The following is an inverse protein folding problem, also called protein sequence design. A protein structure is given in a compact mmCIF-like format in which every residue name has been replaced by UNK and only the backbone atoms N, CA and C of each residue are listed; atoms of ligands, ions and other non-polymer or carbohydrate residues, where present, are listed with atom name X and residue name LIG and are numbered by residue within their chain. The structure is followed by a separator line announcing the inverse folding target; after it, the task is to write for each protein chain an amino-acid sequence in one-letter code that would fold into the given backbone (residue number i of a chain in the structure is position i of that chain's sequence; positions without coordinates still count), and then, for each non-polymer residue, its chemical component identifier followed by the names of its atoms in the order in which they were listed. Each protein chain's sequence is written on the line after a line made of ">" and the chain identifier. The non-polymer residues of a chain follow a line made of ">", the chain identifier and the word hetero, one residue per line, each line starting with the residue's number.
data_IF_586737378320
#
_entry.id   IF_586737378320
#
_cell.length_a   1.000
_cell.length_b   1.000
_cell.length_c   1.000
_cell.angle_alpha   90.00
_cell.angle_beta   90.00
_cell.angle_gamma   90.00
#
_symmetry.space_group_name_H-M   'P 1'
#
loop_
_entity.id
_entity.type
_entity.pdbx_description
1 polymer ?
#
# COMPACT_ATOMS: atom_id res chain seq x y z
N UNK A 1 -39.00 7.23 9.60
CA UNK A 1 -38.78 7.84 7.74
C UNK A 1 -38.74 8.92 7.53
N UNK A 2 -39.59 9.85 8.82
CA UNK A 2 -39.04 11.34 8.14
C UNK A 2 -37.96 11.95 8.67
N UNK A 3 -37.48 11.46 9.86
CA UNK A 3 -36.20 12.09 9.90
C UNK A 3 -35.19 11.83 8.92
N UNK A 4 -35.34 10.44 8.25
CA UNK A 4 -34.50 9.77 7.64
C UNK A 4 -34.63 10.73 6.03
N UNK A 5 -35.48 11.16 5.69
CA UNK A 5 -35.66 11.98 4.65
C UNK A 5 -35.01 13.57 4.70
N UNK A 6 -35.13 13.85 6.22
CA UNK A 6 -34.74 15.22 6.57
C UNK A 6 -33.40 15.18 6.16
N UNK A 7 -32.85 14.20 6.78
CA UNK A 7 -31.18 14.02 6.63
C UNK A 7 -31.00 13.69 5.13
N UNK A 8 -31.32 13.11 3.94
CA UNK A 8 -31.07 12.77 3.14
C UNK A 8 -31.51 14.21 2.54
N UNK A 9 -31.84 15.27 2.39
CA UNK A 9 -32.22 16.40 1.57
C UNK A 9 -30.84 17.40 2.61
N UNK A 10 -30.88 17.33 3.50
CA UNK A 10 -29.75 17.77 4.39
C UNK A 10 -28.25 17.42 3.41
N UNK A 11 -28.14 16.44 3.15
CA UNK A 11 -27.06 15.92 2.61
C UNK A 11 -26.98 16.20 1.31
N UNK A 12 -27.80 16.28 0.22
CA UNK A 12 -27.91 16.35 -0.83
C UNK A 12 -28.15 18.21 -0.99
N UNK A 13 -28.16 18.88 0.10
CA UNK A 13 -27.83 20.41 0.30
C UNK A 13 -26.30 21.08 0.60
N UNK A 14 -25.73 19.75 1.50
CA UNK A 14 -24.15 19.81 1.66
C UNK A 14 -23.54 19.77 0.60
N UNK A 15 -24.00 18.85 -0.13
CA UNK A 15 -23.22 18.60 -1.55
C UNK A 15 -23.10 19.54 -2.50
N UNK A 16 -24.96 20.33 -2.93
CA UNK A 16 -25.11 21.02 -4.41
C UNK A 16 -24.33 22.95 -3.66
N UNK A 17 -24.20 22.85 -1.81
CA UNK A 17 -23.73 23.98 -1.68
C UNK A 17 -22.34 24.38 -1.18
N UNK A 18 -21.54 23.03 -0.58
CA UNK A 18 -20.42 23.09 0.36
C UNK A 18 -19.52 22.21 -0.14
N UNK A 19 -19.85 20.96 -0.90
CA UNK A 19 -18.81 19.90 -1.28
C UNK A 19 -18.74 20.56 -2.65
N UNK A 20 -19.49 21.26 -3.34
CA UNK A 20 -19.13 21.68 -4.75
C UNK A 20 -18.05 23.32 -4.83
N UNK A 21 -18.37 23.50 -3.78
CA UNK A 21 -17.08 24.61 -3.59
C UNK A 21 -15.62 24.09 -3.48
N UNK A 22 -15.79 22.50 -3.22
CA UNK A 22 -14.34 22.15 -2.90
C UNK A 22 -13.82 22.06 -4.42
N UNK A 23 -12.89 22.27 -4.66
CA UNK A 23 -11.95 21.95 -6.31
C UNK A 23 -11.33 20.54 -5.62
N UNK A 24 -10.09 20.03 -7.12
CA UNK A 24 -10.02 18.93 -7.40
C UNK A 24 -8.68 18.68 -6.28
N UNK A 25 -8.78 17.90 -5.28
CA UNK A 25 -7.73 17.52 -4.24
C UNK A 25 -6.51 17.29 -5.06
N UNK A 26 -5.44 18.01 -5.26
CA UNK A 26 -4.07 17.92 -5.81
C UNK A 26 -2.84 17.67 -5.03
N UNK A 27 -3.67 17.20 -3.75
CA UNK A 27 -2.39 17.34 -2.32
C UNK A 27 -1.36 16.57 -2.89
N UNK A 28 -0.09 16.57 -3.16
CA UNK A 28 0.64 15.03 -3.07
C UNK A 28 0.87 14.31 -1.76
N UNK A 29 1.10 12.87 -2.27
CA UNK A 29 1.29 11.94 -1.59
C UNK A 29 2.55 11.86 -1.12
N UNK A 30 3.04 12.95 0.13
CA UNK A 30 4.54 12.69 0.12
C UNK A 30 4.90 11.85 1.19
N UNK A 31 5.94 11.65 0.61
CA UNK A 31 6.95 10.35 0.93
C UNK A 31 8.19 10.89 1.76
N UNK A 32 9.44 10.14 2.50
CA UNK A 32 10.71 10.45 2.62
C UNK A 32 10.70 12.12 2.97
N UNK A 33 9.58 12.88 3.46
CA UNK A 33 9.76 14.54 4.27
C UNK A 33 10.75 14.00 5.06
N UNK A 34 11.72 15.46 4.85
CA UNK A 34 12.54 15.50 5.80
C UNK A 34 12.90 15.79 7.02
N UNK A 35 11.90 16.09 7.63
CA UNK A 35 11.36 16.09 9.62
C UNK A 35 11.00 14.58 9.53
N UNK A 36 10.51 13.50 8.46
CA UNK A 36 10.38 12.21 8.95
C UNK A 36 11.68 11.35 9.00
N UNK A 37 11.86 10.47 9.77
CA UNK A 37 12.67 9.45 10.18
C UNK A 37 12.33 8.29 9.11
N UNK A 38 11.02 7.89 9.51
CA UNK A 38 10.32 6.80 8.67
C UNK A 38 8.86 7.52 8.71
N UNK A 39 8.64 6.73 6.69
CA UNK A 39 7.57 7.21 6.39
C UNK A 39 6.44 5.49 5.77
N UNK A 40 5.38 5.47 6.10
CA UNK A 40 4.55 4.84 6.19
C UNK A 40 4.07 4.58 4.68
N UNK A 41 3.86 3.64 3.81
CA UNK A 41 3.16 4.13 2.37
C UNK A 41 2.50 3.11 2.38
N UNK A 42 1.08 3.06 2.97
CA UNK A 42 -0.08 1.81 3.08
C UNK A 42 -0.44 1.11 1.69
N UNK A 43 -0.82 -0.15 1.80
CA UNK A 43 -1.83 -0.81 1.01
C UNK A 43 -3.03 0.40 0.16
N UNK A 44 -3.90 0.86 1.61
CA UNK A 44 -4.67 1.68 1.16
C UNK A 44 -5.06 3.07 -0.08
N UNK A 45 -3.21 3.14 0.03
CA UNK A 45 -3.11 4.38 -1.05
C UNK A 45 -2.77 3.85 -2.04
N UNK A 46 -2.43 2.69 -2.39
CA UNK A 46 -1.83 1.90 -3.30
C UNK A 46 -2.76 1.95 -4.77
N UNK A 47 -2.65 1.88 -5.87
CA UNK A 47 -3.58 1.41 -7.19
C UNK A 47 -3.20 0.38 -7.69
N UNK A 48 -4.01 -0.25 -7.83
CA UNK A 48 -3.75 -1.91 -8.29
C UNK A 48 -3.71 -1.94 -9.78
N UNK A 49 -2.78 -2.81 -10.24
CA UNK A 49 -2.95 -3.12 -11.63
C UNK A 49 -2.99 -4.53 -11.87
N UNK A 50 -3.78 -5.31 -12.75
CA UNK A 50 -3.87 -6.47 -13.07
C UNK A 50 -4.59 -7.31 -12.40
N UNK A 51 -3.97 -8.62 -11.89
CA UNK A 51 -5.04 -9.61 -11.13
C UNK A 51 -5.22 -9.36 -9.66
N UNK A 52 -4.31 -8.39 -8.94
CA UNK A 52 -4.25 -8.14 -7.51
C UNK A 52 -5.97 -7.62 -6.83
N UNK A 53 -5.91 -8.00 -6.41
CA UNK A 53 -7.60 -8.10 -5.51
C UNK A 53 -7.13 -7.26 -3.77
N UNK A 54 -7.78 -6.57 -3.65
CA UNK A 54 -8.13 -5.80 -2.22
C UNK A 54 -8.86 -6.86 -1.39
N UNK A 55 -8.52 -7.40 0.04
CA UNK A 55 -9.17 -8.33 0.75
C UNK A 55 -10.44 -7.55 1.48
N UNK A 56 -10.82 -6.72 0.89
CA UNK A 56 -12.19 -6.22 1.14
C UNK A 56 -12.55 -4.71 0.68
N UNK A 57 -13.60 -4.42 0.28
CA UNK A 57 -13.92 -2.89 -0.54
C UNK A 57 -13.35 -1.83 0.78
N UNK A 58 -13.94 -1.86 1.29
CA UNK A 58 -13.35 -0.56 2.59
C UNK A 58 -11.59 -0.66 2.61
N UNK A 59 -10.98 0.76 2.48
CA UNK A 59 -9.80 0.35 2.55
C UNK A 59 -8.95 -0.19 3.94
N UNK A 60 -9.60 1.12 4.79
CA UNK A 60 -9.14 0.62 6.18
C UNK A 60 -8.81 -0.74 6.89
N UNK A 61 -7.76 -1.06 7.30
CA UNK A 61 -7.04 -2.54 7.82
C UNK A 61 -7.05 -3.12 6.30
N UNK A 62 -7.32 -3.29 5.24
CA UNK A 62 -6.86 -3.89 4.00
C UNK A 62 -5.83 -4.21 3.55
N UNK A 63 -5.53 -4.82 2.56
CA UNK A 63 -4.12 -5.35 2.12
C UNK A 63 -4.85 -6.35 0.47
N UNK A 64 -3.43 -6.34 -0.18
CA UNK A 64 -3.82 -6.96 -1.04
C UNK A 64 -3.37 -8.31 -1.24
N UNK A 65 -4.04 -8.94 -2.28
CA UNK A 65 -4.33 -11.01 -2.20
C UNK A 65 -3.91 -10.94 -3.70
N UNK A 66 -3.77 -12.54 -3.92
CA UNK A 66 -4.23 -12.78 -5.50
C UNK A 66 -2.89 -11.98 -6.34
N UNK A 67 -1.73 -12.17 -6.14
CA UNK A 67 -0.72 -11.55 -6.22
C UNK A 67 -0.52 -12.87 -7.44
N UNK A 68 -0.78 -13.03 -8.62
CA UNK A 68 -0.23 -14.53 -9.41
C UNK A 68 0.63 -13.99 -10.71
N UNK A 69 0.68 -12.93 -11.24
CA UNK A 69 1.64 -12.93 -12.39
C UNK A 69 2.60 -11.66 -12.20
N UNK A 70 3.61 -11.75 -13.06
CA UNK A 70 4.66 -10.84 -12.85
C UNK A 70 4.26 -9.41 -13.30
N UNK A 71 3.08 -9.37 -14.36
CA UNK A 71 2.75 -8.27 -14.78
C UNK A 71 1.85 -7.47 -13.77
N UNK A 72 1.34 -8.10 -12.89
CA UNK A 72 0.67 -7.42 -11.82
C UNK A 72 1.81 -6.84 -10.64
N UNK A 73 0.75 -5.41 -10.42
CA UNK A 73 2.16 -4.56 -9.96
C UNK A 73 0.81 -3.45 -8.87
N UNK A 74 1.77 -2.75 -8.19
CA UNK A 74 0.88 -1.50 -7.35
C UNK A 74 1.94 -0.76 -7.44
N UNK A 75 0.97 0.57 -7.42
CA UNK A 75 1.87 2.04 -7.43
C UNK A 75 1.03 3.27 -6.78
N UNK A 76 1.93 3.63 -6.46
CA UNK A 76 1.82 4.93 -5.91
C UNK A 76 2.20 6.55 -6.76
N UNK A 77 1.43 7.48 -6.95
CA UNK A 77 1.77 8.50 -7.16
C UNK A 77 2.44 9.60 -6.16
N UNK A 78 3.67 10.04 -5.91
CA UNK A 78 4.37 10.11 -4.80
C UNK A 78 4.86 11.66 -4.82
N UNK A 79 5.30 12.70 -4.46
CA UNK A 79 6.00 13.22 -4.41
C UNK A 79 7.31 12.96 -3.01
N UNK A 80 8.46 12.63 -3.15
CA UNK A 80 9.80 12.73 -2.75
C UNK A 80 9.93 14.00 -2.11
N UNK A 81 10.09 14.06 -0.40
CA UNK A 81 10.12 15.14 0.00
C UNK A 81 11.81 15.67 0.10
N UNK A 82 12.37 14.67 0.34
CA UNK A 82 13.91 14.52 0.76
C UNK A 82 14.75 13.92 -0.35
N UNK A 83 15.83 14.13 -1.07
CA UNK A 83 16.60 13.03 -1.36
C UNK A 83 17.29 12.70 -0.37
N UNK A 84 17.48 11.16 -0.97
CA UNK A 84 18.48 10.80 0.44
C UNK A 84 18.28 9.03 0.07
N UNK A 85 19.19 8.06 0.62
CA UNK A 85 19.17 6.89 0.71
C UNK A 85 17.95 6.57 2.22
N UNK A 86 16.92 5.32 1.93
CA UNK A 86 16.12 4.63 2.33
C UNK A 86 16.52 3.32 2.15
N UNK A 87 16.48 2.95 3.59
CA UNK A 87 15.90 1.07 3.39
C UNK A 87 14.29 1.21 3.85
N UNK A 88 14.03 0.27 2.51
CA UNK A 88 12.98 -0.29 1.92
C UNK A 88 12.55 -1.60 2.67
N UNK A 89 10.88 -1.74 3.32
CA UNK A 89 11.11 -2.68 3.97
C UNK A 89 9.26 -2.94 3.73
N UNK A 90 8.81 -4.24 3.51
CA UNK A 90 7.75 -4.30 3.26
C UNK A 90 7.13 -5.31 4.59
N UNK A 91 5.70 -5.38 4.40
CA UNK A 91 5.06 -6.26 5.56
C UNK A 91 4.18 -6.72 4.67
N UNK A 92 3.84 -8.27 4.46
CA UNK A 92 3.68 -9.23 4.09
C UNK A 92 3.31 -10.32 4.75
N UNK A 93 2.70 -11.27 3.97
CA UNK A 93 2.13 -12.61 4.28
C UNK A 93 2.59 -13.61 3.33
N UNK A 94 3.22 -14.74 3.44
CA UNK A 94 3.59 -15.64 2.36
C UNK A 94 3.19 -17.35 3.05
N UNK A 95 2.36 -18.20 2.49
CA UNK A 95 3.15 -19.44 3.21
C UNK A 95 3.83 -19.98 2.44
N UNK A 96 4.34 -21.36 3.54
CA UNK A 96 5.79 -22.07 2.47
C UNK A 96 5.83 -22.60 1.66
N UNK A 97 4.25 -22.85 0.64
CA UNK A 97 4.54 -23.55 -0.76
C UNK A 97 4.61 -22.05 -1.73
N UNK A 98 4.35 -21.06 -0.96
CA UNK A 98 4.58 -19.37 -2.29
C UNK A 98 5.94 -18.91 -2.17
N UNK A 99 6.58 -19.76 -1.26
CA UNK A 99 8.46 -19.15 -1.15
C UNK A 99 8.96 -19.16 -2.23
N UNK A 100 10.06 -17.99 -2.15
CA UNK A 100 11.21 -18.03 -3.48
C UNK A 100 10.47 -16.99 -4.62
N UNK A 101 9.55 -16.18 -4.37
CA UNK A 101 8.99 -14.86 -5.04
C UNK A 101 10.34 -13.94 -4.92
N UNK A 102 10.71 -13.05 -6.09
CA UNK A 102 11.30 -11.79 -6.37
C UNK A 102 11.05 -10.97 -6.10
N UNK A 103 10.80 -9.68 -5.24
CA UNK A 103 10.39 -8.40 -5.19
C UNK A 103 11.06 -7.52 -6.09
N UNK A 104 10.47 -6.44 -6.65
CA UNK A 104 11.00 -5.24 -6.60
C UNK A 104 10.27 -3.96 -6.84
N UNK A 105 10.84 -3.08 -5.70
CA UNK A 105 10.80 -1.75 -5.49
C UNK A 105 11.49 -1.02 -6.09
N UNK A 106 10.85 -0.18 -7.43
CA UNK A 106 11.14 1.12 -8.11
C UNK A 106 10.78 1.77 -8.12
N UNK A 107 11.54 3.15 -8.16
CA UNK A 107 11.18 4.35 -8.27
C UNK A 107 11.67 5.43 -9.44
N UNK A 108 10.57 5.79 -10.57
CA UNK A 108 10.30 6.71 -11.42
C UNK A 108 9.92 8.10 -11.66
N UNK A 109 10.65 9.04 -11.80
CA UNK A 109 10.26 10.91 -11.71
C UNK A 109 11.05 10.83 -13.51
N UNK A 110 11.22 11.65 -13.43
CA UNK A 110 11.70 12.84 -15.01
C UNK A 110 13.24 12.18 -14.97
N UNK A 111 13.37 11.63 -15.62
CA UNK A 111 14.64 10.78 -16.60
C UNK A 111 15.72 10.37 -15.11
N UNK A 112 14.76 9.42 -13.90
CA UNK A 112 15.52 8.62 -13.35
C UNK A 112 14.30 7.65 -13.28
N UNK A 113 15.51 6.60 -12.60
CA UNK A 113 15.12 5.14 -12.72
C UNK A 113 15.74 4.66 -11.54
N UNK A 114 15.35 4.10 -10.41
CA UNK A 114 16.09 3.49 -9.39
C UNK A 114 15.44 2.60 -8.71
N UNK A 115 15.82 1.16 -8.45
CA UNK A 115 15.71 -0.13 -7.86
C UNK A 115 16.15 -1.11 -7.05
N UNK A 116 15.63 -1.31 -6.30
CA UNK A 116 15.63 -2.52 -4.86
C UNK A 116 15.05 -3.34 -5.42
N UNK A 117 15.26 -4.74 -4.67
CA UNK A 117 14.54 -5.87 -4.23
C UNK A 117 15.25 -6.90 -3.65
N UNK A 118 14.31 -8.16 -3.26
CA UNK A 118 14.72 -9.17 -2.40
C UNK A 118 13.97 -10.25 -2.64
N UNK A 119 14.35 -11.88 -2.53
CA UNK A 119 13.73 -13.00 -2.17
C UNK A 119 12.86 -12.75 -0.72
N UNK A 120 11.26 -13.43 -0.98
CA UNK A 120 11.04 -14.35 0.21
C UNK A 120 11.32 -15.45 0.32
N UNK A 121 12.46 -15.24 1.20
CA UNK A 121 12.81 -16.74 1.86
C UNK A 121 12.04 -16.90 3.09
N UNK A 122 11.02 -16.04 4.15
CA UNK A 122 10.65 -16.34 5.41
C UNK A 122 9.41 -16.82 5.06
N UNK A 123 8.83 -18.05 5.22
CA UNK A 123 6.97 -18.24 5.88
C UNK A 123 6.52 -17.19 6.58
N UNK A 124 5.39 -16.36 6.70
CA UNK A 124 4.38 -15.65 7.51
C UNK A 124 3.28 -15.76 6.87
N UNK A 125 2.33 -17.12 7.32
CA UNK A 125 0.69 -17.45 7.26
C UNK A 125 -0.03 -17.42 7.93
N UNK A 126 -0.30 -16.16 9.22
CA UNK A 126 -0.87 -16.48 10.04
C UNK A 126 -2.72 -16.19 9.84
N UNK A 127 -3.27 -17.11 10.45
CA UNK A 127 -4.87 -16.53 10.26
C UNK A 127 -5.19 -15.24 10.09
N UNK A 128 -6.35 -15.25 9.77
CA UNK A 128 -7.10 -13.70 10.34
C UNK A 128 -7.35 -13.81 11.42
N UNK A 129 -7.16 -12.21 11.93
CA UNK A 129 -7.75 -12.10 13.38
C UNK A 129 -8.51 -11.15 13.56
N UNK A 130 -9.35 -10.96 14.86
CA UNK A 130 -10.33 -9.54 14.66
C UNK A 130 -11.70 -9.86 15.08
N UNK A 131 -11.81 -10.81 14.82
CA UNK A 131 -13.17 -11.76 14.53
C UNK A 131 -13.60 -12.36 16.23
N UNK A 132 -13.26 -12.61 17.41
CA UNK A 132 -12.46 -12.74 18.36
C UNK A 132 -13.23 -11.17 19.52
N UNK A 133 -13.15 -10.68 18.92
CA UNK A 133 -13.69 -8.89 19.47
C UNK A 133 -14.75 -8.81 18.87
N UNK A 134 -15.45 -9.22 17.76
CA UNK A 134 -16.92 -9.04 17.39
C UNK A 134 -17.99 -9.16 18.77
N UNK A 135 -18.66 -8.29 18.70
CA UNK A 135 -20.20 -8.31 18.96
C UNK A 135 -21.32 -8.25 18.22
N UNK A 136 -20.93 -8.52 16.81
CA UNK A 136 -22.08 -8.29 16.18
C UNK A 136 -21.13 -8.67 14.33
N UNK A 137 -21.39 -9.40 13.82
CA UNK A 137 -21.06 -9.85 12.36
C UNK A 137 -20.23 -8.68 11.74
N UNK A 138 -19.33 -8.22 11.47
CA UNK A 138 -18.98 -6.84 10.78
C UNK A 138 -18.46 -7.37 9.27
N UNK A 139 -18.43 -6.08 8.14
CA UNK A 139 -18.20 -6.31 7.49
C UNK A 139 -16.69 -5.42 6.77
N UNK A 140 -16.08 -4.61 7.80
CA UNK A 140 -14.77 -4.33 7.97
C UNK A 140 -13.84 -5.71 7.72
N UNK A 141 -12.42 -5.28 7.54
CA UNK A 141 -11.51 -6.03 7.47
C UNK A 141 -11.10 -6.69 8.24
N UNK A 142 -10.53 -8.00 8.32
CA UNK A 142 -10.46 -8.88 9.60
C UNK A 142 -8.22 -8.57 8.95
N UNK A 143 -7.48 -8.75 10.08
CA UNK A 143 -5.89 -8.76 9.88
C UNK A 143 -5.31 -10.05 10.24
N UNK A 144 -4.16 -9.58 9.40
CA UNK A 144 -3.37 -10.91 9.81
C UNK A 144 -2.07 -10.34 10.19
N UNK A 145 -1.63 -10.81 10.94
CA UNK A 145 0.41 -10.76 11.48
C UNK A 145 1.32 -10.39 10.37
N UNK A 146 1.29 -9.60 10.24
CA UNK A 146 1.96 -9.08 8.82
C UNK A 146 3.82 -8.92 9.37
N UNK A 147 4.64 -9.65 8.60
CA UNK A 147 5.78 -9.47 8.87
C UNK A 147 6.36 -8.97 8.18
N UNK A 148 7.77 -7.56 8.82
CA UNK A 148 8.79 -6.77 7.70
C UNK A 148 9.66 -8.29 7.35
N UNK A 149 9.98 -7.45 5.80
CA UNK A 149 11.08 -8.19 5.20
C UNK A 149 11.95 -6.67 4.40
N UNK A 150 13.17 -7.02 4.84
CA UNK A 150 13.96 -5.93 3.62
C UNK A 150 13.90 -6.05 2.10
N UNK A 151 13.85 -4.97 1.60
CA UNK A 151 13.68 -4.93 0.39
C UNK A 151 15.50 -4.40 -0.07
N UNK A 152 15.88 -3.77 0.79
CA UNK A 152 17.24 -3.24 0.44
C UNK A 152 17.12 -1.11 0.72
N UNK A 153 18.13 -1.25 0.57
CA UNK A 153 18.24 0.28 0.29
C UNK A 153 18.27 1.04 -1.12
N UNK A 154 17.38 1.86 -0.99
CA UNK A 154 17.08 2.53 -2.38
C UNK A 154 17.08 4.29 -2.63
N UNK A 155 18.02 4.78 -2.79
CA UNK A 155 18.47 6.00 -3.09
C UNK A 155 17.24 7.02 -4.07
N UNK A 156 16.26 7.64 -3.50
CA UNK A 156 15.39 8.58 -3.83
C UNK A 156 16.02 10.05 -3.83
N UNK A 157 15.30 10.41 -5.32
CA UNK A 157 15.60 11.86 -5.29
C UNK A 157 14.54 12.83 -5.40
N UNK A 158 14.30 13.81 -4.91
CA UNK A 158 13.36 14.63 -4.50
C UNK A 158 12.67 15.46 -5.61
N UNK A 159 11.30 15.26 -5.19
CA UNK A 159 10.75 15.65 -6.72
C UNK A 159 9.33 14.33 -6.59
N UNK A 160 8.64 14.48 -7.66
CA UNK A 160 6.85 13.59 -8.40
C UNK A 160 7.90 12.60 -9.34
N UNK A 161 6.87 11.33 -8.63
CA UNK A 161 7.26 10.33 -9.47
C UNK A 161 6.51 9.56 -9.51
N UNK A 162 6.41 7.88 -9.58
CA UNK A 162 5.93 6.77 -9.64
C UNK A 162 6.74 5.71 -8.97
N UNK A 163 6.13 5.20 -7.33
CA UNK A 163 6.80 4.33 -6.77
C UNK A 163 5.65 2.88 -7.17
N UNK A 164 6.51 1.89 -7.80
CA UNK A 164 6.17 0.91 -8.52
C UNK A 164 6.98 -0.46 -7.00
N UNK A 165 5.40 -1.60 -6.86
CA UNK A 165 6.37 -2.93 -6.13
C UNK A 165 5.66 -3.78 -7.26
N UNK A 166 6.42 -4.75 -7.64
CA UNK A 166 6.28 -5.70 -8.69
C UNK A 166 7.17 -7.56 -8.41
N UNK A 167 6.08 -8.40 -8.76
CA UNK A 167 7.00 -9.61 -8.44
C UNK A 167 7.39 -9.35 -9.65
N UNK A 168 9.31 -10.12 -10.04
CA UNK A 168 9.36 -10.19 -10.91
C UNK A 168 9.90 -11.64 -11.65
N UNK A 169 9.40 -12.80 -10.22
CA UNK A 169 9.74 -13.84 -10.60
C UNK A 169 8.31 -14.64 -9.25
N UNK A 170 7.58 -15.62 -9.99
CA UNK A 170 6.61 -16.05 -9.05
C UNK A 170 6.65 -17.51 -9.40
N UNK A 171 7.62 -18.27 -8.29
CA UNK A 171 7.52 -19.89 -8.41
C UNK A 171 6.38 -20.82 -7.81
N UNK A 172 5.44 -20.04 -7.22
CA UNK A 172 4.41 -20.60 -6.35
C UNK A 172 3.32 -20.15 -6.75
N UNK A 173 2.23 -20.50 -6.65
CA UNK A 173 0.68 -20.02 -7.07
C UNK A 173 0.04 -18.96 -6.86
N UNK A 174 1.36 -17.57 -5.52
CA UNK A 174 0.90 -16.53 -5.97
C UNK A 174 2.44 -15.57 -5.65
N UNK A 175 2.73 -14.47 -5.43
CA UNK A 175 3.82 -13.79 -4.63
C UNK A 175 3.87 -13.87 -3.31
N UNK A 176 2.73 -13.12 -2.54
CA UNK A 176 2.59 -13.04 -1.43
C UNK A 176 1.05 -11.69 -1.04
N UNK A 177 0.87 -11.84 -0.11
CA UNK A 177 -0.18 -10.93 0.80
C UNK A 177 0.39 -9.71 0.73
N UNK A 178 0.34 -8.28 0.26
CA UNK A 178 1.26 -7.14 0.93
C UNK A 178 0.51 -6.20 1.45
N UNK A 179 0.67 -5.84 2.60
CA UNK A 179 0.05 -4.66 3.45
C UNK A 179 0.37 -3.57 3.86
N UNK A 180 1.88 -3.53 3.58
CA UNK A 180 2.49 -1.63 3.62
C UNK A 180 3.78 -1.65 3.52
N UNK A 181 4.35 -0.70 2.63
CA UNK A 181 5.93 0.01 2.69
C UNK A 181 6.58 0.58 4.18
N UNK A 182 7.14 0.34 4.84
CA UNK A 182 8.65 1.92 5.09
C UNK A 182 9.50 1.99 4.33
N UNK A 183 9.82 2.82 4.16
CA UNK A 183 10.54 3.99 4.27
C UNK A 183 11.48 4.64 5.46
N UNK A 184 12.85 3.57 5.77
CA UNK A 184 13.28 4.14 6.96
C UNK A 184 14.71 5.19 6.23
N UNK A 185 15.14 6.57 6.75
CA UNK A 185 16.17 6.97 5.95
C UNK A 185 17.39 6.95 7.13
N UNK A 186 18.31 6.32 5.80
CA UNK A 186 19.51 5.74 6.79
C UNK A 186 21.01 6.16 6.34
N UNK A 187 21.09 7.56 5.39
CA UNK A 187 21.79 8.42 5.26
C UNK A 187 22.03 9.93 6.42
N UNK A 188 22.90 10.03 6.89
CA UNK A 188 22.88 11.28 8.48
C UNK A 188 23.20 12.47 7.37
#
# INVERSE_FOLDING_TARGET
>A
PKVNAELLAAVKKFNDEVASELGTDERPFVIAHPGAKRTQIPARDATAHGGLKRSNKFPNCSHFTNWTKTEDKLTWEVEVGASGKYLAEMWYACPKKDLGSVLQLSFTNKGSFVSVGNLVQQANDPPLRGMENDRSPRTESYVKDFKPMKLGVIELKKGKGTLTLQALRIPGSQALEFRLLMLTRVDN
#
